data_IF_507171653077
#
_entry.id   IF_507171653077
#
_cell.length_a   1.000
_cell.length_b   1.000
_cell.length_c   1.000
_cell.angle_alpha   90.00
_cell.angle_beta   90.00
_cell.angle_gamma   90.00
#
_symmetry.space_group_name_H-M   'P 1'
#
loop_
_entity.id
_entity.type
_entity.pdbx_description
1 polymer ?
#
# COMPACT_ATOMS: atom_id res chain seq x y z
N UNK A 1 -23.28 -64.51 17.62
CA UNK A 1 -23.59 -63.19 18.07
C UNK A 1 -22.36 -62.72 17.80
N UNK A 2 -21.75 -61.68 17.01
CA UNK A 2 -20.96 -60.96 17.31
C UNK A 2 -20.94 -60.18 18.21
N UNK A 3 -20.01 -59.40 19.49
CA UNK A 3 -20.30 -58.42 20.01
C UNK A 3 -20.37 -56.97 19.44
N UNK A 4 -21.13 -56.50 19.81
CA UNK A 4 -21.78 -55.18 18.94
C UNK A 4 -20.06 -53.85 19.72
N UNK A 5 -19.59 -53.47 18.88
CA UNK A 5 -18.13 -53.15 19.15
C UNK A 5 -18.60 -51.60 20.13
N UNK A 6 -18.54 -51.40 21.57
CA UNK A 6 -19.34 -49.64 22.20
C UNK A 6 -18.69 -49.13 21.81
N UNK A 7 -17.61 -49.15 20.87
CA UNK A 7 -16.72 -47.88 19.89
C UNK A 7 -17.24 -46.91 18.95
N UNK A 8 -17.90 -47.99 18.08
CA UNK A 8 -18.61 -47.49 16.68
C UNK A 8 -19.25 -46.26 17.09
N UNK A 9 -18.68 -45.29 16.78
CA UNK A 9 -19.05 -43.83 16.75
C UNK A 9 -19.38 -43.10 15.26
N UNK A 10 -20.28 -44.25 15.10
CA UNK A 10 -21.18 -43.97 13.65
C UNK A 10 -22.34 -42.53 14.34
N UNK A 11 -21.65 -41.44 13.40
CA UNK A 11 -22.34 -39.99 13.17
C UNK A 11 -22.16 -38.80 13.89
N UNK A 12 -20.41 -38.55 14.44
CA UNK A 12 -20.14 -37.50 14.73
C UNK A 12 -20.21 -36.27 13.64
N UNK A 13 -20.79 -35.81 13.19
CA UNK A 13 -20.89 -34.47 12.30
C UNK A 13 -19.37 -33.90 11.94
N UNK A 14 -18.65 -33.66 11.40
CA UNK A 14 -17.13 -33.29 11.12
C UNK A 14 -17.30 -32.01 12.25
N UNK A 15 -16.35 -32.10 13.36
CA UNK A 15 -15.74 -30.48 13.87
C UNK A 15 -15.37 -29.91 12.67
N UNK A 16 -16.48 -28.73 12.31
CA UNK A 16 -15.97 -27.46 11.90
C UNK A 16 -14.78 -26.98 12.47
N UNK A 17 -13.53 -27.44 12.12
CA UNK A 17 -12.49 -26.57 12.39
C UNK A 17 -12.21 -25.13 12.61
N UNK A 18 -12.22 -24.01 13.52
CA UNK A 18 -11.74 -23.10 13.41
C UNK A 18 -10.88 -22.25 12.81
N UNK A 19 -10.02 -23.42 12.55
CA UNK A 19 -8.88 -23.07 11.64
C UNK A 19 -9.16 -22.93 10.19
N UNK A 20 -10.57 -23.84 9.55
CA UNK A 20 -10.57 -23.46 8.19
C UNK A 20 -11.46 -22.07 7.86
N UNK A 21 -12.43 -21.42 8.93
CA UNK A 21 -12.87 -20.49 8.75
C UNK A 21 -11.68 -19.11 8.76
N UNK A 22 -10.79 -19.16 9.78
CA UNK A 22 -9.98 -18.43 9.72
C UNK A 22 -8.63 -18.26 8.72
N UNK A 23 -8.37 -19.50 8.02
CA UNK A 23 -7.53 -19.12 6.86
C UNK A 23 -8.89 -18.82 5.73
N UNK A 24 -9.60 -18.71 5.61
CA UNK A 24 -10.22 -18.42 4.25
C UNK A 24 -10.66 -17.26 4.51
N UNK A 25 -11.27 -15.93 5.71
CA UNK A 25 -11.32 -15.03 6.17
C UNK A 25 -9.44 -14.25 5.37
N UNK A 26 -8.40 -15.28 6.02
CA UNK A 26 -7.27 -14.48 5.97
C UNK A 26 -6.22 -14.77 4.40
N UNK A 27 -7.37 -15.52 3.74
CA UNK A 27 -7.07 -15.88 2.47
C UNK A 27 -7.92 -14.66 1.14
N UNK A 28 -9.25 -14.39 1.83
CA UNK A 28 -10.27 -13.47 1.44
C UNK A 28 -9.51 -12.31 1.22
N UNK A 29 -8.84 -11.82 2.98
CA UNK A 29 -8.34 -10.41 2.64
C UNK A 29 -6.95 -10.39 2.08
N UNK A 30 -6.28 -11.57 1.99
CA UNK A 30 -4.89 -11.41 0.91
C UNK A 30 -4.88 -11.25 -0.34
N UNK A 31 -6.44 -11.69 -0.91
CA UNK A 31 -6.55 -11.68 -2.53
C UNK A 31 -7.13 -10.17 -2.50
N UNK A 32 -8.03 -9.88 -1.74
CA UNK A 32 -8.40 -8.38 -1.60
C UNK A 32 -7.25 -7.26 -2.34
N UNK A 33 -6.46 -7.81 -1.18
CA UNK A 33 -5.04 -6.65 -0.79
C UNK A 33 -4.55 -6.88 -2.47
N UNK A 34 -4.32 -8.01 -2.82
CA UNK A 34 -3.21 -8.56 -3.57
C UNK A 34 -3.51 -8.03 -5.47
N UNK A 35 -4.28 -7.29 -5.46
CA UNK A 35 -4.96 -6.48 -7.09
C UNK A 35 -4.57 -5.12 -6.60
N UNK A 36 -4.35 -4.64 -5.79
CA UNK A 36 -3.74 -3.56 -5.57
C UNK A 36 -2.13 -3.28 -5.76
N UNK A 37 -1.58 -2.32 -6.83
CA UNK A 37 -0.24 -2.40 -7.00
C UNK A 37 0.38 -1.15 -6.62
N UNK A 38 0.91 -1.00 -5.43
CA UNK A 38 2.01 0.26 -4.99
C UNK A 38 3.57 0.39 -5.86
N UNK A 39 3.43 1.61 -6.22
CA UNK A 39 4.57 2.05 -6.40
C UNK A 39 5.61 2.63 -5.43
N UNK A 40 6.40 2.33 -5.14
CA UNK A 40 7.90 2.95 -3.98
C UNK A 40 8.70 3.22 -4.84
N UNK A 41 8.79 4.66 -4.35
CA UNK A 41 9.81 5.99 -5.41
C UNK A 41 10.58 6.07 -4.07
N UNK A 42 11.77 5.73 -4.00
CA UNK A 42 13.01 5.96 -2.93
C UNK A 42 13.93 5.73 -3.85
N UNK A 43 14.96 6.52 -3.15
CA UNK A 43 16.58 6.74 -4.33
C UNK A 43 17.49 6.08 -3.21
N UNK A 44 17.07 5.54 -1.71
CA UNK A 44 17.74 4.87 -1.07
C UNK A 44 17.45 2.91 -1.48
N UNK A 45 17.84 2.26 -2.25
CA UNK A 45 17.96 0.75 -1.88
C UNK A 45 17.26 0.06 -0.97
N UNK A 46 17.96 0.02 0.59
CA UNK A 46 17.68 -0.20 1.74
C UNK A 46 16.26 0.00 1.95
N UNK A 47 15.86 1.12 2.04
CA UNK A 47 14.93 1.90 2.57
C UNK A 47 13.45 1.27 1.78
N UNK A 48 13.62 1.33 0.16
CA UNK A 48 12.66 0.98 -0.79
C UNK A 48 12.55 -0.61 -0.78
N UNK A 49 13.35 -1.27 -0.41
CA UNK A 49 13.28 -2.89 0.03
C UNK A 49 12.33 -3.27 1.18
N UNK A 50 13.11 -2.47 2.41
CA UNK A 50 12.10 -2.62 3.55
C UNK A 50 10.84 -2.31 3.34
N UNK A 51 10.18 -1.20 2.68
CA UNK A 51 8.96 -0.69 2.43
C UNK A 51 8.17 -1.87 1.32
N UNK A 52 9.08 -2.34 0.47
CA UNK A 52 8.48 -3.29 -0.24
C UNK A 52 8.08 -4.73 0.16
N UNK A 53 9.34 -4.90 0.91
CA UNK A 53 8.63 -6.45 1.63
C UNK A 53 8.23 -5.94 3.20
N UNK A 54 7.66 -5.38 3.47
CA UNK A 54 6.44 -4.80 4.39
C UNK A 54 5.10 -4.56 3.87
N UNK A 55 4.91 -4.16 2.76
CA UNK A 55 3.46 -3.98 1.65
C UNK A 55 3.60 -4.96 1.07
N UNK A 56 4.72 -6.07 0.94
CA UNK A 56 4.25 -7.07 0.61
C UNK A 56 3.56 -7.90 1.10
N UNK A 57 3.87 -8.33 2.47
CA UNK A 57 3.80 -9.18 3.39
C UNK A 57 2.51 -8.59 4.01
N UNK A 58 1.55 -7.44 3.87
CA UNK A 58 0.74 -6.98 3.92
C UNK A 58 -0.65 -7.49 2.59
N UNK A 59 0.08 -8.24 1.70
CA UNK A 59 -0.97 -8.74 0.76
C UNK A 59 -0.81 -7.66 -0.90
N UNK A 60 -0.01 -6.45 -0.97
CA UNK A 60 0.34 -5.51 -1.96
C UNK A 60 1.46 -5.80 -2.98
N UNK A 61 0.91 -6.02 -4.35
CA UNK A 61 2.06 -5.93 -5.21
C UNK A 61 2.52 -4.53 -5.56
N UNK A 62 4.05 -4.72 -5.23
CA UNK A 62 5.37 -3.44 -5.42
C UNK A 62 5.89 -3.38 -6.60
N UNK A 63 6.30 -2.05 -6.37
CA UNK A 63 6.91 -1.96 -7.64
C UNK A 63 8.13 -0.97 -6.78
N UNK A 64 9.74 -0.72 -7.63
CA UNK A 64 10.34 0.22 -6.72
C UNK A 64 10.70 1.43 -8.49
N UNK A 65 10.91 2.39 -7.97
CA UNK A 65 11.77 3.77 -8.92
C UNK A 65 12.55 3.89 -7.65
N UNK A 66 13.62 4.37 -8.77
CA UNK A 66 14.90 5.30 -8.03
C UNK A 66 14.94 6.32 -7.47
N UNK A 67 14.34 7.21 -8.67
CA UNK A 67 14.36 8.85 -8.90
C UNK A 67 12.97 8.76 -9.77
N UNK A 68 12.67 10.28 -9.54
CA UNK A 68 11.56 10.93 -10.16
C UNK A 68 10.84 10.44 -11.16
N UNK A 69 12.20 10.18 -12.37
CA UNK A 69 12.12 10.07 -13.88
C UNK A 69 11.39 8.81 -13.92
N UNK A 70 12.15 7.82 -13.30
CA UNK A 70 11.72 6.24 -13.40
C UNK A 70 10.27 6.38 -12.41
N UNK A 71 9.83 6.94 -11.56
CA UNK A 71 8.91 6.68 -11.02
C UNK A 71 7.49 7.02 -12.36
N UNK A 72 7.75 8.17 -12.88
CA UNK A 72 6.85 8.98 -13.72
C UNK A 72 6.77 7.95 -14.93
N UNK A 73 7.66 7.26 -15.51
CA UNK A 73 7.53 6.16 -16.34
C UNK A 73 6.62 4.88 -15.91
N UNK A 74 7.27 4.27 -14.78
CA UNK A 74 6.75 3.29 -14.24
C UNK A 74 5.23 2.89 -14.07
N UNK A 75 4.73 4.09 -13.64
CA UNK A 75 3.49 4.84 -13.32
C UNK A 75 2.81 5.30 -14.56
N UNK A 76 3.11 5.42 -15.61
CA UNK A 76 2.77 5.50 -17.25
C UNK A 76 2.48 4.16 -17.62
N UNK A 77 3.29 2.89 -17.57
CA UNK A 77 3.23 1.92 -18.18
C UNK A 77 2.40 0.82 -17.14
N UNK A 78 2.61 1.18 -16.03
CA UNK A 78 1.72 -0.15 -15.19
C UNK A 78 0.29 0.50 -14.33
N UNK A 79 0.38 1.75 -14.33
CA UNK A 79 -0.89 2.56 -13.59
C UNK A 79 -1.33 1.50 -11.90
N UNK A 80 -0.19 2.34 -11.38
CA UNK A 80 0.15 1.42 -10.21
C UNK A 80 -1.58 2.64 -9.43
N UNK A 81 -2.34 1.72 -8.00
CA UNK A 81 -3.15 2.25 -7.33
C UNK A 81 -2.84 3.23 -6.54
N UNK A 82 -1.62 3.52 -6.09
CA UNK A 82 -1.27 4.37 -4.92
C UNK A 82 0.25 4.57 -5.29
N UNK A 83 1.21 5.60 -5.00
CA UNK A 83 1.96 5.83 -5.06
C UNK A 83 2.87 6.09 -3.87
N UNK A 84 3.83 5.85 -3.21
CA UNK A 84 4.83 6.19 -2.23
C UNK A 84 6.05 6.89 -2.87
N UNK A 85 5.96 8.67 -2.51
CA UNK A 85 7.13 9.27 -3.37
C UNK A 85 7.63 9.99 -1.68
N UNK A 86 9.32 9.39 -2.03
CA UNK A 86 10.06 10.24 -1.66
C UNK A 86 10.17 11.63 -1.87
N UNK A 87 10.14 12.55 -1.44
CA UNK A 87 10.87 13.62 -2.05
C UNK A 87 12.42 14.26 -1.95
N UNK A 88 12.93 13.63 -1.49
CA UNK A 88 14.54 13.91 -1.43
C UNK A 88 15.21 12.26 -2.32
N UNK A 89 14.78 13.38 -3.57
CA UNK A 89 15.78 11.96 -4.54
C UNK A 89 16.23 12.82 -5.60
N UNK A 90 17.24 12.00 -6.20
CA UNK A 90 18.23 12.87 -7.30
C UNK A 90 17.45 12.70 -8.55
N UNK A 91 18.14 13.89 -9.83
CA UNK A 91 17.27 13.96 -10.92
C UNK A 91 16.35 14.99 -10.90
N UNK A 92 15.24 14.24 -10.71
CA UNK A 92 13.82 15.02 -10.34
C UNK A 92 13.39 14.14 -8.80
N UNK A 93 13.02 15.06 -8.05
CA UNK A 93 12.92 15.13 -6.53
C UNK A 93 11.25 14.82 -6.63
N UNK A 94 10.74 14.19 -5.82
CA UNK A 94 9.35 13.56 -5.17
C UNK A 94 8.29 14.75 -5.70
N UNK A 95 8.42 16.28 -5.52
CA UNK A 95 7.40 16.88 -5.55
C UNK A 95 7.06 17.50 -7.24
N UNK A 96 8.76 17.60 -7.73
CA UNK A 96 8.54 17.59 -9.08
C UNK A 96 7.96 16.70 -10.10
N UNK A 97 8.11 15.46 -9.16
CA UNK A 97 7.44 14.07 -10.23
C UNK A 97 6.23 14.20 -9.73
N UNK A 98 5.81 14.69 -8.73
CA UNK A 98 4.31 15.20 -8.28
C UNK A 98 3.67 15.77 -9.43
N UNK A 99 4.21 17.10 -9.01
CA UNK A 99 3.71 17.52 -10.27
C UNK A 99 3.31 17.36 -11.84
N UNK A 100 4.43 16.31 -12.40
CA UNK A 100 4.25 16.34 -13.96
C UNK A 100 3.04 15.15 -14.34
N UNK A 101 3.09 14.55 -12.74
CA UNK A 101 1.81 13.41 -12.69
C UNK A 101 0.52 13.56 -12.45
N UNK A 102 0.25 15.02 -11.47
CA UNK A 102 -0.63 15.86 -11.56
C UNK A 102 -1.12 16.83 -13.01
N UNK A 103 -0.06 16.71 -13.81
CA UNK A 103 -0.54 17.70 -15.20
C UNK A 103 -0.60 16.28 -16.27
N UNK A 104 -0.57 15.02 -15.95
CA UNK A 104 -0.97 13.98 -16.98
C UNK A 104 -2.41 14.00 -16.78
N UNK A 105 -3.29 13.15 -17.81
CA UNK A 105 -4.33 13.42 -17.57
C UNK A 105 -5.40 11.42 -16.95
N UNK A 106 -3.70 10.76 -17.45
CA UNK A 106 -4.00 9.56 -17.13
C UNK A 106 -3.69 9.29 -15.97
N UNK A 107 -2.96 9.59 -15.52
CA UNK A 107 -2.13 9.24 -14.05
C UNK A 107 -2.46 10.51 -13.07
N UNK A 108 -3.33 11.98 -13.43
CA UNK A 108 -3.45 12.64 -12.43
C UNK A 108 -4.78 12.17 -11.15
N UNK A 109 -5.02 11.43 -11.54
CA UNK A 109 -5.91 10.85 -10.20
C UNK A 109 -5.44 9.69 -9.35
N UNK A 110 -4.29 9.31 -9.25
CA UNK A 110 -3.22 8.26 -8.89
C UNK A 110 -3.15 9.26 -7.39
N UNK A 111 -3.41 8.52 -6.13
CA UNK A 111 -3.03 8.75 -5.14
C UNK A 111 -1.40 8.73 -4.48
N UNK A 112 -1.29 9.95 -4.25
CA UNK A 112 0.36 9.92 -3.86
C UNK A 112 0.50 10.29 -2.13
N UNK A 113 1.14 9.26 -1.85
CA UNK A 113 1.99 9.83 -0.24
C UNK A 113 3.52 10.05 -0.43
N UNK A 114 3.33 11.53 -0.02
CA UNK A 114 4.38 12.23 0.18
C UNK A 114 5.30 11.25 1.53
N UNK A 115 6.67 11.20 1.02
CA UNK A 115 7.45 10.39 1.98
C UNK A 115 9.20 11.73 2.52
N UNK A 116 9.13 12.31 3.38
CA UNK A 116 10.23 12.93 3.75
C UNK A 116 10.89 13.15 5.09
N UNK A 117 12.40 13.41 5.32
CA UNK A 117 12.78 13.23 6.43
C UNK A 117 12.31 15.01 6.93
N UNK A 118 11.83 15.51 6.23
CA UNK A 118 11.34 17.05 6.72
C UNK A 118 10.01 17.02 7.21
N UNK A 119 10.13 17.35 8.44
CA UNK A 119 8.08 17.26 8.89
C UNK A 119 7.75 19.02 9.33
N UNK A 120 8.52 20.07 8.80
CA UNK A 120 8.01 21.25 8.84
C UNK A 120 6.63 21.45 8.04
N UNK A 121 5.50 22.38 8.85
CA UNK A 121 4.54 22.92 8.46
C UNK A 121 4.41 22.98 7.05
N UNK A 122 5.89 24.17 6.43
CA UNK A 122 5.95 24.73 5.06
C UNK A 122 5.97 23.49 3.95
N UNK A 123 7.00 22.59 4.37
CA UNK A 123 7.03 21.47 3.35
C UNK A 123 5.77 20.91 3.40
N UNK A 124 4.94 20.69 4.15
CA UNK A 124 3.59 19.34 4.27
C UNK A 124 2.72 20.48 3.14
N UNK A 125 2.67 21.79 3.48
CA UNK A 125 1.76 22.71 2.70
C UNK A 125 2.14 22.58 1.43
N UNK A 126 3.71 22.80 0.93
CA UNK A 126 4.51 22.51 -0.73
C UNK A 126 3.44 21.35 -1.09
N UNK A 127 3.59 20.10 -0.15
CA UNK A 127 3.45 19.06 -0.73
C UNK A 127 2.13 19.07 -1.26
N UNK A 128 0.72 19.39 -0.27
CA UNK A 128 0.00 19.61 -0.59
C UNK A 128 -0.58 20.71 -1.88
N UNK A 129 -0.02 21.77 -2.02
CA UNK A 129 0.22 22.29 -3.19
C UNK A 129 0.03 22.09 -4.21
N UNK A 130 1.38 21.19 -4.58
CA UNK A 130 1.64 20.21 -5.51
C UNK A 130 0.23 19.51 -5.86
N UNK A 131 0.24 18.99 -5.20
CA UNK A 131 -1.07 17.97 -5.14
C UNK A 131 -0.80 16.25 -4.61
N UNK A 132 -0.63 16.25 -3.47
CA UNK A 132 0.00 14.98 -2.81
C UNK A 132 -1.35 14.59 -2.03
N UNK A 133 -1.77 13.41 -1.71
CA UNK A 133 -2.89 12.71 -1.08
C UNK A 133 -2.58 13.04 0.02
N UNK A 134 -1.64 12.88 0.55
CA UNK A 134 -0.85 12.51 2.58
C UNK A 134 0.36 12.54 2.48
N UNK A 135 1.02 13.01 3.70
CA UNK A 135 2.43 12.57 4.24
C UNK A 135 3.10 12.21 5.26
N UNK A 136 3.65 11.42 5.17
CA UNK A 136 4.39 10.79 5.98
C UNK A 136 6.02 11.61 6.12
N UNK A 137 6.52 11.43 7.92
CA UNK A 137 7.68 11.46 7.95
C UNK A 137 8.78 10.60 8.36
N UNK A 138 9.96 10.43 8.01
CA UNK A 138 11.43 9.61 8.06
C UNK A 138 11.18 9.73 9.73
N UNK A 139 11.54 8.54 10.52
CA UNK A 139 11.20 7.40 10.13
C UNK A 139 9.79 7.28 10.01
N UNK A 140 9.31 6.23 9.10
CA UNK A 140 7.94 6.14 8.72
C UNK A 140 7.49 5.00 9.87
N UNK A 141 6.46 5.64 10.60
CA UNK A 141 5.51 4.66 11.21
C UNK A 141 5.00 3.69 10.10
N UNK A 142 4.97 2.21 10.47
CA UNK A 142 4.50 1.85 9.46
C UNK A 142 2.86 1.05 9.52
N UNK A 143 2.51 1.57 10.65
CA UNK A 143 1.26 1.44 10.73
C UNK A 143 0.66 2.21 10.49
N UNK A 144 0.93 3.64 10.51
CA UNK A 144 0.16 4.95 10.23
C UNK A 144 0.62 5.00 8.40
N UNK A 145 1.32 4.75 7.88
CA UNK A 145 1.39 4.02 6.16
C UNK A 145 0.45 3.24 6.32
N UNK A 146 0.32 2.33 6.65
CA UNK A 146 -1.25 1.07 5.90
C UNK A 146 -2.08 1.34 6.27
N UNK A 147 -2.45 2.29 7.67
CA UNK A 147 -3.76 2.69 7.55
C UNK A 147 -4.19 3.91 6.35
N UNK A 148 -2.94 5.12 6.52
CA UNK A 148 -3.67 5.67 5.47
C UNK A 148 -3.40 5.58 3.32
N UNK A 149 -2.68 4.29 3.85
CA UNK A 149 -2.82 3.73 2.08
C UNK A 149 -4.08 3.19 2.32
N UNK A 150 -4.53 2.17 3.31
CA UNK A 150 -5.94 1.54 3.14
C UNK A 150 -7.50 3.08 3.09
N UNK A 151 -6.72 3.78 3.46
CA UNK A 151 -7.85 5.11 3.39
C UNK A 151 -7.77 5.33 2.18
N UNK A 152 -6.58 5.52 1.17
CA UNK A 152 -6.73 6.23 0.29
C UNK A 152 -7.01 5.61 -0.99
N UNK A 153 -7.15 3.97 -0.82
CA UNK A 153 -7.10 2.81 -1.54
C UNK A 153 -8.98 2.49 -1.60
N UNK A 154 -9.72 3.03 -0.31
CA UNK A 154 -11.20 2.30 -0.44
C UNK A 154 -11.93 3.60 -1.18
N UNK A 155 -12.53 2.26 -1.81
CA UNK A 155 -13.85 3.74 -2.59
C UNK A 155 -14.39 4.56 -1.97
N UNK A 156 -14.30 4.79 -0.63
CA UNK A 156 -15.05 5.96 0.18
C UNK A 156 -13.86 7.24 0.17
N UNK A 157 -12.81 6.77 -0.05
CA UNK A 157 -11.63 7.42 0.40
C UNK A 157 -11.60 9.04 -0.15
N UNK A 158 -12.54 9.04 -1.28
CA UNK A 158 -13.11 10.60 -2.27
C UNK A 158 -13.13 11.89 -1.49
N UNK A 159 -13.34 11.44 -0.31
CA UNK A 159 -13.56 12.79 0.58
C UNK A 159 -12.96 12.79 1.03
N UNK A 160 -12.55 14.40 1.60
CA UNK A 160 -12.02 15.42 2.23
C UNK A 160 -11.59 14.36 3.45
N UNK A 161 -9.93 14.26 3.73
CA UNK A 161 -9.16 13.77 4.98
C UNK A 161 -10.11 14.70 6.33
N UNK A 162 -10.28 14.01 7.34
CA UNK A 162 -10.26 14.57 8.54
C UNK A 162 -9.46 14.98 9.08
N UNK A 163 -9.83 16.62 9.00
CA UNK A 163 -8.42 17.49 9.96
C UNK A 163 -8.17 17.30 11.28
#
# INVERSE_FOLDING_TARGET
MKPKDPFATSGLPPINQPEQENNRALEDVREIDSKYLILVADDSADSAAMISLYLQHQGYRVLTAANGEDAIKIASSTFPNLILMDISMPTLDGLGATRRIREDETLRDIPIIAVTAFGTEGFQRAAYDVGVSGYLTKPIDLDRMCNLIAHLLSPTGSGSLPS
#
